data_IF_809987974977
#
_entry.id   IF_809987974977
#
_cell.length_a   1.000
_cell.length_b   1.000
_cell.length_c   1.000
_cell.angle_alpha   90.00
_cell.angle_beta   90.00
_cell.angle_gamma   90.00
#
_symmetry.space_group_name_H-M   'P 1'
#
loop_
_entity.id
_entity.type
_entity.pdbx_description
1 polymer ?
#
# COMPACT_ATOMS: atom_id res chain seq x y z
N UNK A 1 -3.21 -1.55 -11.96
CA UNK A 1 -2.70 -2.76 -10.62
C UNK A 1 -2.30 -1.51 -9.55
N UNK A 2 -1.62 -0.97 -10.07
CA UNK A 2 -0.69 0.08 -8.57
C UNK A 2 -2.15 1.22 -8.02
N UNK A 3 -2.46 1.88 -9.07
CA UNK A 3 -3.93 2.59 -8.91
C UNK A 3 -4.96 1.99 -8.01
N UNK A 4 -5.31 0.69 -8.72
CA UNK A 4 -5.91 0.45 -7.80
C UNK A 4 -5.44 -0.58 -6.71
N UNK A 5 -4.17 -0.81 -6.01
CA UNK A 5 -4.06 -0.62 -5.18
C UNK A 5 -3.78 0.30 -3.76
N UNK A 6 -3.70 1.33 -4.63
CA UNK A 6 -3.39 2.71 -3.76
C UNK A 6 -5.18 2.77 -3.32
N UNK A 7 -5.90 2.71 -3.81
CA UNK A 7 -7.64 2.90 -3.80
C UNK A 7 -8.00 1.90 -2.66
N UNK A 8 -7.27 0.47 -2.52
CA UNK A 8 -7.23 -0.62 -1.68
C UNK A 8 -6.73 0.35 0.16
N UNK A 9 -5.47 1.01 -0.38
CA UNK A 9 -4.92 1.61 0.50
C UNK A 9 -5.58 2.56 1.47
N UNK A 10 -6.55 3.66 0.85
CA UNK A 10 -6.84 4.35 1.49
C UNK A 10 -8.41 3.67 1.88
N UNK A 11 -8.90 2.95 1.33
CA UNK A 11 -10.26 1.88 1.76
C UNK A 11 -9.82 1.61 3.42
N UNK A 12 -8.80 0.67 3.45
CA UNK A 12 -7.98 0.30 4.70
C UNK A 12 -7.58 1.60 5.57
N UNK A 13 -7.97 2.65 5.26
CA UNK A 13 -7.71 3.85 6.60
C UNK A 13 -8.68 4.36 6.57
N UNK A 14 -9.97 4.08 6.80
CA UNK A 14 -11.35 5.27 6.33
C UNK A 14 -11.32 5.87 7.52
N UNK A 15 -11.40 4.74 8.45
CA UNK A 15 -11.97 4.37 10.23
C UNK A 15 -10.81 4.93 11.26
N UNK A 16 -9.44 5.18 10.64
CA UNK A 16 -8.50 5.55 11.30
C UNK A 16 -7.81 4.10 12.52
N UNK A 17 -8.38 3.43 11.96
CA UNK A 17 -8.00 1.85 12.79
C UNK A 17 -7.11 1.12 11.58
N UNK A 18 -6.48 0.33 12.20
CA UNK A 18 -5.70 -0.71 11.45
C UNK A 18 -5.58 -2.14 12.30
N UNK A 19 -6.49 -3.07 11.51
CA UNK A 19 -5.77 -4.53 12.23
C UNK A 19 -4.42 -5.06 11.72
N UNK A 20 -4.31 -5.78 12.02
CA UNK A 20 -2.92 -6.81 11.55
C UNK A 20 -3.43 -8.03 11.15
N UNK A 21 -4.93 -8.52 10.41
CA UNK A 21 -5.66 -8.93 9.60
C UNK A 21 -5.80 -8.14 8.56
N UNK A 22 -5.95 -6.91 8.68
CA UNK A 22 -6.32 -6.26 7.42
C UNK A 22 -5.05 -5.71 6.58
N UNK A 23 -4.36 -5.69 7.05
CA UNK A 23 -2.65 -5.54 6.60
C UNK A 23 -2.57 -6.60 5.85
N UNK A 24 -2.40 -7.98 6.72
CA UNK A 24 -2.58 -9.19 6.05
C UNK A 24 -3.10 -9.29 4.96
N UNK A 25 -4.50 -9.17 4.73
CA UNK A 25 -5.89 -9.23 3.74
C UNK A 25 -5.06 -8.42 2.67
N UNK A 26 -4.31 -6.70 2.63
CA UNK A 26 -4.21 -6.02 1.83
C UNK A 26 -2.96 -6.19 1.04
N UNK A 27 -1.86 -6.82 1.71
CA UNK A 27 -0.25 -7.46 1.06
C UNK A 27 -0.85 -8.82 0.24
N UNK A 28 -1.72 -9.72 0.47
CA UNK A 28 -2.43 -10.69 -0.38
C UNK A 28 -2.86 -10.30 -1.31
N UNK A 29 -3.63 -9.49 -1.55
CA UNK A 29 -4.38 -8.56 -2.53
C UNK A 29 -3.50 -7.99 -3.55
N UNK A 30 -2.43 -7.45 -2.98
CA UNK A 30 -1.08 -6.73 -3.68
C UNK A 30 -0.66 -7.93 -4.44
N UNK A 31 -0.21 -9.16 -3.76
CA UNK A 31 0.78 -10.19 -4.39
C UNK A 31 -0.53 -11.01 -5.65
N UNK A 32 -1.28 -10.96 -5.36
CA UNK A 32 -2.92 -11.70 -6.10
C UNK A 32 -2.59 -10.65 -7.25
N UNK A 33 -2.23 -9.28 -7.26
CA UNK A 33 -2.70 -8.43 -8.20
C UNK A 33 -0.83 -8.48 -9.35
N UNK A 34 -0.21 -9.21 -8.53
CA UNK A 34 0.94 -9.91 -9.31
C UNK A 34 2.20 -8.10 -8.92
N UNK A 35 1.79 -7.51 -7.48
CA UNK A 35 3.03 -6.20 -7.15
C UNK A 35 4.00 -7.29 -6.64
N UNK A 36 5.36 -6.38 -7.04
CA UNK A 36 6.62 -6.92 -6.26
C UNK A 36 5.77 -6.73 -4.79
N UNK A 37 6.47 -8.04 -3.75
CA UNK A 37 6.30 -8.28 -2.32
C UNK A 37 6.83 -6.97 -1.68
N UNK A 38 8.64 -6.48 -1.86
CA UNK A 38 9.01 -5.48 -1.42
C UNK A 38 8.52 -4.15 -1.52
N UNK A 39 7.99 -3.78 -2.87
CA UNK A 39 7.26 -2.57 -3.20
C UNK A 39 5.40 -2.65 -2.36
N UNK A 40 4.93 -4.11 -1.64
CA UNK A 40 3.83 -3.85 -0.98
C UNK A 40 4.36 -3.24 0.32
N UNK A 41 5.47 -4.16 1.07
CA UNK A 41 5.89 -3.96 2.22
C UNK A 41 5.94 -2.21 2.18
N UNK A 42 7.22 -2.15 1.68
CA UNK A 42 7.56 -0.86 1.09
C UNK A 42 6.48 0.32 1.60
N UNK A 43 5.54 0.15 0.82
CA UNK A 43 4.00 1.14 1.16
C UNK A 43 3.59 1.12 2.23
N UNK A 44 3.41 -0.50 2.83
CA UNK A 44 2.71 -0.42 4.27
C UNK A 44 3.68 -0.27 5.30
N UNK A 45 4.73 0.05 5.19
CA UNK A 45 5.82 0.45 6.06
C UNK A 45 5.56 2.32 5.91
N UNK A 46 6.18 2.75 5.05
CA UNK A 46 5.79 4.56 4.76
C UNK A 46 4.77 4.89 4.96
N UNK A 47 3.57 4.23 4.97
CA UNK A 47 2.03 5.02 5.34
C UNK A 47 2.38 5.31 6.33
N UNK A 48 3.15 4.84 7.30
CA UNK A 48 2.86 5.46 8.82
C UNK A 48 3.46 6.62 9.24
N UNK A 49 4.40 7.11 8.06
CA UNK A 49 5.30 8.17 8.08
C UNK A 49 3.91 9.83 7.75
N UNK A 50 2.72 9.32 7.15
CA UNK A 50 2.06 10.14 6.50
C UNK A 50 0.95 10.52 8.06
N UNK A 51 0.36 11.73 8.14
CA UNK A 51 -1.25 11.69 8.73
C UNK A 51 -2.34 10.98 8.33
N UNK A 52 -3.06 10.30 9.08
CA UNK A 52 -4.12 9.69 8.46
C UNK A 52 -3.43 8.08 7.78
N UNK A 53 -2.26 8.36 7.82
CA UNK A 53 -1.72 6.73 6.90
C UNK A 53 -2.07 7.36 5.33
N UNK A 54 -2.44 8.45 4.37
CA UNK A 54 -2.41 8.49 3.67
C UNK A 54 -1.42 9.09 2.61
N UNK A 55 -1.18 7.84 1.67
CA UNK A 55 0.42 8.29 0.83
C UNK A 55 -0.37 9.14 -0.40
N UNK A 56 0.45 9.72 -0.16
CA UNK A 56 0.30 10.72 -1.91
C UNK A 56 0.87 10.00 -3.10
N UNK A 57 0.06 9.55 -3.96
CA UNK A 57 0.23 9.24 -5.06
C UNK A 57 1.48 9.12 -5.93
N UNK A 58 2.32 10.20 -6.12
CA UNK A 58 3.57 10.32 -6.73
C UNK A 58 4.29 9.42 -5.97
N UNK A 59 4.33 9.82 -4.35
CA UNK A 59 5.10 8.71 -3.46
C UNK A 59 4.83 7.35 -4.19
N UNK A 60 3.35 6.65 -4.06
CA UNK A 60 3.32 5.19 -3.83
C UNK A 60 3.43 4.74 -5.50
N UNK A 61 3.62 5.24 -6.78
CA UNK A 61 4.30 5.25 -7.68
C UNK A 61 5.84 5.61 -7.81
N UNK A 62 6.31 5.76 -6.91
CA UNK A 62 8.21 6.12 -7.14
C UNK A 62 8.21 4.74 -6.39
N UNK A 63 8.17 4.70 -5.23
CA UNK A 63 7.82 3.44 -4.55
C UNK A 63 7.91 1.70 -5.65
N UNK A 64 6.61 1.74 -6.40
CA UNK A 64 6.74 0.45 -7.35
C UNK A 64 7.61 0.98 -8.37
N UNK A 65 8.18 1.89 -8.90
CA UNK A 65 8.82 2.07 -10.06
C UNK A 65 10.95 2.15 -9.77
N UNK A 66 10.94 2.08 -7.80
CA UNK A 66 12.39 1.40 -7.54
C UNK A 66 11.80 0.06 -7.49
N UNK A 67 10.82 -0.93 -7.90
CA UNK A 67 10.77 -2.27 -7.65
C UNK A 67 11.14 -2.81 -8.96
N UNK A 68 10.73 -2.06 -10.28
CA UNK A 68 10.22 -2.92 -11.31
C UNK A 68 11.61 -2.43 -12.22
N UNK A 69 13.13 -2.19 -11.92
CA UNK A 69 14.04 -2.15 -12.53
C UNK A 69 14.95 -3.62 -12.13
#
# INVERSE_FOLDING_TARGET
>A
RILQFHRLVLLMNVDQEQHQIEIGKLHNIGLGMGLPPSAIEQVLTVMHDYPDKIIPPDVLINIFKAHYN
#
